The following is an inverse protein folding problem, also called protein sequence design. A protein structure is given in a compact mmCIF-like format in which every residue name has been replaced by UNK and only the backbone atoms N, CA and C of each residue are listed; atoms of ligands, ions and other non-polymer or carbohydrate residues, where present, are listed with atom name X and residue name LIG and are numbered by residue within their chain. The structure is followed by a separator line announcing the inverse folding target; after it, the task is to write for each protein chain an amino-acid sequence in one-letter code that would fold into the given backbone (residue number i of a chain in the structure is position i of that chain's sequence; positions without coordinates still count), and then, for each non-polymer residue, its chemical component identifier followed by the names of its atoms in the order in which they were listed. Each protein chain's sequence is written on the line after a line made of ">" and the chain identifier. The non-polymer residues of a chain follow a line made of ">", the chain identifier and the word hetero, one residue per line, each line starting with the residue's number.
data_IF_049980997144
#
_entry.id   IF_049980997144
#
_cell.length_a   1.000
_cell.length_b   1.000
_cell.length_c   1.000
_cell.angle_alpha   90.00
_cell.angle_beta   90.00
_cell.angle_gamma   90.00
#
_symmetry.space_group_name_H-M   'P 1'
#
loop_
_entity.id
_entity.type
_entity.pdbx_description
1 polymer ?
#
# COMPACT_ATOMS: atom_id res chain seq x y z
N UNK A 1 -11.54 0.66 21.47
CA UNK A 1 -11.84 -0.93 21.01
C UNK A 1 -12.50 -0.58 20.05
N UNK A 2 -11.08 -1.21 18.75
CA UNK A 2 -11.35 -1.55 18.22
C UNK A 2 -12.58 -1.93 17.28
N UNK A 3 -12.65 -2.26 15.59
CA UNK A 3 -11.45 -3.18 14.62
C UNK A 3 -11.79 -2.38 13.54
N UNK A 4 -10.81 -2.04 12.70
CA UNK A 4 -10.44 -2.16 11.07
C UNK A 4 -10.74 -3.61 10.63
N UNK A 5 -12.28 -3.38 9.89
CA UNK A 5 -12.40 -4.86 9.12
C UNK A 5 -12.01 -4.90 7.93
N UNK A 6 -10.67 -5.67 7.29
CA UNK A 6 -10.16 -5.79 6.25
C UNK A 6 -11.97 -6.49 5.73
N UNK A 7 -12.08 -6.12 4.59
CA UNK A 7 -13.55 -6.43 4.29
C UNK A 7 -12.92 -7.33 2.77
N UNK A 8 -12.32 -8.83 3.27
CA UNK A 8 -12.61 -9.36 2.36
C UNK A 8 -13.68 -10.15 1.58
N UNK A 9 -14.38 -9.81 0.51
CA UNK A 9 -15.37 -10.20 -0.06
C UNK A 9 -14.82 -11.62 -1.00
N UNK A 10 -14.74 -12.75 -1.10
CA UNK A 10 -14.34 -13.93 -1.87
C UNK A 10 -15.40 -14.66 -1.94
N UNK A 11 -16.30 -14.35 -3.26
CA UNK A 11 -17.34 -15.01 -4.05
C UNK A 11 -17.26 -15.03 -5.27
N UNK A 12 -16.57 -15.81 -6.39
CA UNK A 12 -16.75 -16.45 -7.30
C UNK A 12 -16.34 -16.73 -8.58
N UNK A 13 -16.48 -18.14 -8.68
CA UNK A 13 -15.60 -18.33 -9.88
C UNK A 13 -16.50 -18.73 -10.85
N UNK A 14 -16.71 -17.86 -11.83
CA UNK A 14 -17.15 -17.86 -13.26
C UNK A 14 -15.82 -17.13 -14.31
N UNK A 15 -14.91 -17.91 -14.82
CA UNK A 15 -13.80 -18.09 -15.63
C UNK A 15 -13.65 -16.61 -16.42
N UNK A 16 -13.30 -15.41 -15.48
CA UNK A 16 -13.22 -13.78 -15.52
C UNK A 16 -11.74 -13.27 -15.46
N UNK A 17 -11.54 -12.93 -17.01
CA UNK A 17 -10.74 -11.75 -16.76
C UNK A 17 -9.77 -11.72 -15.67
N UNK A 18 -8.43 -11.82 -15.12
CA UNK A 18 -8.39 -11.70 -13.74
C UNK A 18 -8.17 -10.01 -13.69
N UNK A 19 -8.93 -9.82 -12.91
CA UNK A 19 -9.32 -7.98 -12.93
C UNK A 19 -8.02 -7.68 -11.54
N UNK A 20 -6.69 -6.94 -12.34
CA UNK A 20 -5.49 -7.01 -11.29
C UNK A 20 -6.00 -5.53 -10.92
N UNK A 21 -6.19 -5.45 -9.54
CA UNK A 21 -6.31 -4.31 -8.93
C UNK A 21 -5.09 -2.89 -8.94
N UNK A 22 -5.22 -1.52 -9.29
CA UNK A 22 -4.02 -1.12 -9.06
C UNK A 22 -3.65 -0.70 -7.63
N UNK A 23 -2.51 -0.94 -7.45
CA UNK A 23 -2.08 -0.39 -5.82
C UNK A 23 -2.01 0.53 -5.34
N UNK A 24 -1.70 1.71 -6.41
CA UNK A 24 -1.88 3.12 -6.49
C UNK A 24 -3.54 3.32 -6.48
N UNK A 25 -4.15 4.25 -5.95
CA UNK A 25 -5.39 4.41 -5.99
C UNK A 25 -5.41 5.89 -5.13
N UNK A 26 -6.46 6.67 -5.43
CA UNK A 26 -6.79 7.89 -4.60
C UNK A 26 -7.53 7.30 -3.45
N UNK A 27 -7.12 8.20 -2.56
CA UNK A 27 -7.45 7.84 -0.46
C UNK A 27 -7.97 9.25 -0.41
N UNK A 28 -9.59 8.92 -0.22
CA UNK A 28 -10.90 9.85 0.00
C UNK A 28 -10.48 11.07 1.48
N UNK A 29 -9.69 10.47 2.41
CA UNK A 29 -9.16 10.35 3.69
C UNK A 29 -8.12 11.36 3.56
N UNK A 30 -7.36 11.42 2.52
CA UNK A 30 -5.95 12.21 2.57
C UNK A 30 -6.16 13.55 1.45
N UNK A 31 -6.74 14.70 2.09
CA UNK A 31 -7.02 16.06 1.82
C UNK A 31 -5.94 16.93 1.29
N UNK A 32 -4.66 16.70 1.31
CA UNK A 32 -3.93 17.09 1.37
C UNK A 32 -3.21 16.84 -0.34
N UNK A 33 -2.30 17.91 -0.98
CA UNK A 33 -1.70 16.99 -2.28
C UNK A 33 -0.31 16.28 -2.01
N UNK A 34 -0.71 15.56 -0.64
CA UNK A 34 0.68 14.67 -0.15
C UNK A 34 0.40 13.20 -0.87
N UNK A 35 1.19 12.18 -0.76
CA UNK A 35 1.27 10.82 -0.95
C UNK A 35 1.32 10.05 -0.09
N UNK A 36 0.46 9.06 0.18
CA UNK A 36 0.94 7.87 1.67
C UNK A 36 1.73 7.44 0.58
N UNK A 37 2.98 6.60 0.54
CA UNK A 37 4.00 5.37 0.57
C UNK A 37 3.50 4.17 1.53
N UNK A 38 3.11 3.00 0.78
CA UNK A 38 2.32 1.75 1.26
C UNK A 38 2.94 0.87 0.76
N UNK A 39 2.82 -0.49 1.21
CA UNK A 39 3.10 -1.59 0.68
C UNK A 39 3.70 -1.66 -0.51
N UNK A 40 3.45 -1.50 -1.83
CA UNK A 40 3.88 -1.15 -2.85
C UNK A 40 5.10 -0.76 -3.36
N UNK A 41 5.09 0.26 -2.45
CA UNK A 41 6.30 1.23 -2.11
C UNK A 41 7.51 0.02 -1.42
N UNK A 42 7.24 0.01 -0.90
CA UNK A 42 8.11 -0.88 0.36
C UNK A 42 8.65 -2.43 -0.36
N UNK A 43 7.81 -2.67 -0.91
CA UNK A 43 8.08 -3.92 -1.72
C UNK A 43 9.83 -3.68 -2.80
N UNK A 44 9.52 -2.45 -2.94
CA UNK A 44 10.64 -2.16 -4.23
C UNK A 44 11.78 -1.37 -3.28
N UNK A 45 11.72 -1.31 -2.01
CA UNK A 45 12.40 -0.19 -0.90
C UNK A 45 12.12 -0.38 0.19
N UNK A 46 13.47 -0.24 0.69
CA UNK A 46 14.31 -1.08 2.21
C UNK A 46 14.07 0.22 2.56
N UNK A 47 12.69 0.48 3.71
CA UNK A 47 12.89 2.01 4.30
C UNK A 47 13.48 2.38 5.75
N UNK A 48 14.22 2.92 5.78
CA UNK A 48 14.71 3.21 7.06
C UNK A 48 14.26 4.15 7.89
N UNK A 49 14.20 3.96 9.07
CA UNK A 49 13.51 4.89 9.71
C UNK A 49 14.68 5.64 11.30
N UNK A 50 15.35 6.57 10.72
CA UNK A 50 16.22 6.91 11.95
C UNK A 50 15.73 8.38 13.00
N UNK A 51 15.90 7.53 14.14
CA UNK A 51 15.32 8.56 15.30
C UNK A 51 15.84 9.85 15.15
N UNK A 52 16.68 9.95 14.57
CA UNK A 52 16.57 12.10 14.11
C UNK A 52 15.84 12.13 13.17
N UNK A 53 14.50 11.79 13.00
CA UNK A 53 13.15 12.39 11.87
C UNK A 53 14.18 12.29 10.53
N UNK A 54 14.78 11.42 10.04
CA UNK A 54 15.33 11.22 8.90
C UNK A 54 14.61 9.63 8.63
N UNK A 55 14.24 10.01 7.23
CA UNK A 55 13.69 8.83 6.24
C UNK A 55 14.98 8.46 5.15
N UNK A 56 15.18 7.26 5.19
CA UNK A 56 16.70 6.67 3.70
C UNK A 56 15.82 5.68 3.26
N UNK A 57 15.98 5.64 1.89
CA UNK A 57 15.19 4.10 0.87
C UNK A 57 16.78 3.65 0.31
N UNK A 58 16.07 2.51 0.28
CA UNK A 58 17.25 1.53 -0.64
C UNK A 58 16.36 0.44 -1.24
N UNK A 59 16.76 0.61 -2.99
CA UNK A 59 16.21 -0.40 -3.73
C UNK A 59 16.24 -1.53 -3.19
N UNK A 60 15.41 -2.41 -2.82
CA UNK A 60 15.42 -3.90 -2.76
C UNK A 60 16.22 -4.20 -4.70
N UNK A 61 17.31 -5.25 -4.05
CA UNK A 61 17.90 -6.23 -5.26
C UNK A 61 17.06 -7.58 -4.79
N UNK A 62 15.74 -7.86 -5.87
CA UNK A 62 15.95 -9.08 -5.88
C UNK A 62 16.29 -9.80 -6.23
#
# INVERSE_FOLDING_TARGET
>A
MSTVGVKDHFQDLVQEEIRCFSSIVPDPDIRTDRMTLGMAFMEHFITIFDQQKKVGFKPRVC
#
